data_IF_403597864606
#
_entry.id   IF_403597864606
#
_cell.length_a   1.000
_cell.length_b   1.000
_cell.length_c   1.000
_cell.angle_alpha   90.00
_cell.angle_beta   90.00
_cell.angle_gamma   90.00
#
_symmetry.space_group_name_H-M   'P 1'
#
loop_
_entity.id
_entity.type
_entity.pdbx_description
1 polymer ?
#
# COMPACT_ATOMS: atom_id res chain seq x y z
N UNK A 1 27.30 -22.65 5.99
CA UNK A 1 25.82 -22.54 4.90
C UNK A 1 24.61 -21.95 5.99
N UNK A 2 24.35 -23.09 7.44
CA UNK A 2 23.83 -22.69 8.14
C UNK A 2 23.97 -21.43 8.39
N UNK A 3 24.82 -20.64 9.15
CA UNK A 3 25.11 -19.61 9.32
C UNK A 3 24.47 -18.31 8.68
N UNK A 4 24.91 -18.86 7.78
CA UNK A 4 24.26 -17.53 6.32
C UNK A 4 23.29 -17.43 6.04
N UNK A 5 22.27 -18.79 5.84
CA UNK A 5 20.80 -18.80 5.70
C UNK A 5 19.85 -18.49 7.08
N UNK A 6 20.85 -18.28 8.48
CA UNK A 6 20.29 -17.79 9.55
C UNK A 6 20.25 -15.97 9.27
N UNK A 7 21.44 -15.80 8.94
CA UNK A 7 21.75 -14.24 8.66
C UNK A 7 20.56 -13.49 7.73
N UNK A 8 20.51 -14.68 6.67
CA UNK A 8 19.16 -14.08 5.54
C UNK A 8 17.74 -13.85 6.36
N UNK A 9 17.18 -15.51 6.50
CA UNK A 9 15.80 -14.91 7.79
C UNK A 9 15.62 -13.85 8.59
N UNK A 10 17.11 -13.54 9.14
CA UNK A 10 17.09 -12.62 10.39
C UNK A 10 16.88 -10.88 9.38
N UNK A 11 17.73 -10.97 8.48
CA UNK A 11 17.55 -10.30 7.55
C UNK A 11 16.03 -9.54 6.75
N UNK A 12 15.72 -10.63 6.73
CA UNK A 12 14.07 -10.25 5.97
C UNK A 12 12.97 -9.94 6.99
N UNK A 13 13.38 -10.49 8.04
CA UNK A 13 12.35 -9.51 9.06
C UNK A 13 12.23 -7.76 9.29
N UNK A 14 13.71 -7.27 9.12
CA UNK A 14 13.81 -5.75 9.00
C UNK A 14 13.07 -5.15 8.03
N UNK A 15 13.25 -5.99 6.62
CA UNK A 15 12.45 -4.98 5.48
C UNK A 15 10.83 -5.00 5.20
N UNK A 16 10.29 -5.91 6.44
CA UNK A 16 8.44 -5.87 6.42
C UNK A 16 8.48 -4.55 7.44
N UNK A 17 9.29 -4.58 8.43
CA UNK A 17 8.37 -3.35 9.30
C UNK A 17 8.92 -2.03 8.61
N UNK A 18 9.57 -1.76 7.78
CA UNK A 18 10.17 -0.76 7.16
C UNK A 18 9.49 -0.28 5.77
N UNK A 19 8.42 -0.99 5.26
CA UNK A 19 7.55 -0.86 4.33
C UNK A 19 5.73 -0.60 5.09
N UNK A 20 5.52 -0.95 6.01
CA UNK A 20 4.43 -0.37 6.75
C UNK A 20 4.44 1.01 7.40
N UNK A 21 5.73 1.39 7.73
CA UNK A 21 5.59 2.87 8.78
C UNK A 21 5.32 4.21 7.63
N UNK A 22 6.42 3.93 6.32
CA UNK A 22 6.28 5.11 5.51
C UNK A 22 4.59 5.15 5.05
N UNK A 23 3.69 4.31 4.58
CA UNK A 23 2.11 4.31 4.61
C UNK A 23 1.60 4.94 5.59
N UNK A 24 1.58 4.17 6.64
CA UNK A 24 1.07 4.87 8.39
C UNK A 24 1.38 6.16 8.46
N UNK A 25 2.60 6.84 8.29
CA UNK A 25 3.10 8.44 8.73
C UNK A 25 2.33 9.01 7.52
N UNK A 26 2.29 8.60 6.62
CA UNK A 26 1.12 9.21 5.15
C UNK A 26 -0.09 9.37 6.02
N UNK A 27 -0.83 8.55 6.42
CA UNK A 27 -2.47 8.08 7.07
C UNK A 27 -2.59 9.04 8.10
N UNK A 28 -1.29 9.08 9.46
CA UNK A 28 -1.43 9.82 10.57
C UNK A 28 -1.14 11.23 10.05
N UNK A 29 -0.40 11.81 8.70
CA UNK A 29 0.06 13.32 8.95
C UNK A 29 -1.01 14.00 8.04
N UNK A 30 -1.71 12.95 7.32
CA UNK A 30 -2.59 14.21 6.43
C UNK A 30 -4.40 13.43 6.28
N UNK A 31 -5.24 14.38 7.18
CA UNK A 31 -6.51 14.00 7.16
C UNK A 31 -7.33 14.19 5.96
N UNK A 32 -7.50 13.02 5.42
CA UNK A 32 -7.87 13.22 3.56
C UNK A 32 -9.11 12.08 3.35
N UNK A 33 -9.55 12.01 2.31
CA UNK A 33 -10.48 10.80 1.92
C UNK A 33 -9.97 9.56 2.36
N UNK A 34 -10.03 8.23 2.81
CA UNK A 34 -9.97 7.35 2.54
C UNK A 34 -10.90 6.40 2.38
N UNK A 35 -10.41 5.64 1.68
CA UNK A 35 -11.69 4.70 0.40
C UNK A 35 -10.84 3.13 0.90
N UNK A 36 -11.78 2.30 0.97
CA UNK A 36 -10.90 0.57 1.18
C UNK A 36 -11.67 -0.15 -0.24
N UNK A 37 -11.00 -0.83 -0.91
CA UNK A 37 -11.38 -1.63 -1.77
C UNK A 37 -11.21 -2.74 -1.53
N UNK A 38 -11.76 -3.57 -1.15
CA UNK A 38 -12.37 -5.20 -0.76
C UNK A 38 -11.54 -6.05 -2.35
N UNK A 39 -11.63 -7.42 -2.04
CA UNK A 39 -11.77 -8.21 -3.35
C UNK A 39 -13.02 -8.12 -3.75
N UNK A 40 -14.33 -8.31 -3.28
CA UNK A 40 -15.61 -7.92 -3.13
C UNK A 40 -15.72 -6.57 -4.16
N UNK A 41 -15.44 -5.63 -3.45
CA UNK A 41 -15.38 -3.95 -4.30
C UNK A 41 -15.00 -4.00 -5.57
N UNK A 42 -13.73 -4.69 -5.60
CA UNK A 42 -12.51 -5.08 -6.98
C UNK A 42 -13.40 -5.40 -8.05
N UNK A 43 -13.81 -6.59 -7.70
CA UNK A 43 -14.92 -7.76 -8.58
C UNK A 43 -15.83 -6.62 -9.15
N UNK A 44 -16.83 -6.07 -8.49
CA UNK A 44 -17.92 -4.96 -9.00
C UNK A 44 -17.14 -3.95 -9.85
N UNK A 45 -15.70 -3.53 -9.94
CA UNK A 45 -15.29 -2.93 -10.80
C UNK A 45 -15.11 -3.63 -12.51
N UNK A 46 -15.16 -5.22 -12.25
CA UNK A 46 -14.95 -6.08 -13.52
C UNK A 46 -16.00 -6.12 -14.02
N UNK A 47 -17.05 -4.95 -14.61
CA UNK A 47 -18.39 -5.04 -15.26
C UNK A 47 -18.53 -5.92 -16.23
N UNK A 48 -17.30 -6.42 -17.24
CA UNK A 48 -17.09 -6.90 -18.27
C UNK A 48 -16.72 -8.86 -17.81
N UNK A 49 -16.68 -9.27 -16.69
CA UNK A 49 -16.01 -10.31 -15.77
C UNK A 49 -15.06 -10.77 -17.08
N UNK A 50 -14.48 -10.10 -16.94
CA UNK A 50 -12.46 -10.00 -17.38
C UNK A 50 -12.07 -11.52 -16.56
N UNK A 51 -11.61 -12.24 -16.44
CA UNK A 51 -10.98 -13.35 -16.09
C UNK A 51 -9.45 -12.80 -15.80
N UNK A 52 -8.99 -12.09 -16.87
CA UNK A 52 -7.41 -11.45 -16.47
C UNK A 52 -7.43 -10.62 -15.67
N UNK A 53 -8.96 -9.46 -15.18
CA UNK A 53 -8.95 -8.73 -14.07
C UNK A 53 -8.98 -9.76 -12.86
N UNK A 54 -9.70 -10.97 -12.94
CA UNK A 54 -10.22 -11.72 -11.67
C UNK A 54 -8.62 -12.11 -11.27
N UNK A 55 -8.11 -12.62 -12.08
CA UNK A 55 -6.89 -13.38 -11.86
C UNK A 55 -5.77 -12.40 -11.28
N UNK A 56 -5.55 -10.61 -11.64
CA UNK A 56 -4.61 -9.64 -11.14
C UNK A 56 -5.25 -9.48 -10.09
N UNK A 57 -6.71 -9.37 -9.36
CA UNK A 57 -6.81 -8.84 -8.18
C UNK A 57 -7.44 -9.97 -7.30
N UNK A 58 -7.10 -11.50 -7.76
CA UNK A 58 -7.36 -12.57 -6.92
C UNK A 58 -6.48 -12.58 -5.64
N UNK A 59 -5.65 -11.79 -5.15
CA UNK A 59 -4.32 -12.21 -4.14
C UNK A 59 -4.42 -10.66 -3.11
N UNK A 60 -5.41 -9.91 -3.63
CA UNK A 60 -5.59 -8.25 -3.19
C UNK A 60 -6.20 -8.95 -1.86
N UNK A 61 -6.19 -8.75 -0.94
CA UNK A 61 -7.36 -8.75 -0.13
C UNK A 61 -7.53 -7.46 0.52
N UNK A 62 -6.47 -6.35 0.70
CA UNK A 62 -7.68 -4.93 0.53
C UNK A 62 -6.56 -3.71 0.39
N UNK A 63 -7.23 -2.93 -0.68
CA UNK A 63 -6.63 -1.84 -1.63
C UNK A 63 -7.15 -0.52 -0.56
N UNK A 64 -6.41 0.26 -0.43
CA UNK A 64 -6.30 1.50 0.12
C UNK A 64 -6.30 2.73 -0.63
N UNK A 65 -7.36 3.44 -0.76
CA UNK A 65 -6.85 4.62 -1.90
C UNK A 65 -7.17 6.03 -0.91
N UNK A 66 -6.03 6.65 -0.80
CA UNK A 66 -5.98 7.95 -0.17
C UNK A 66 -5.97 9.33 -0.76
N UNK A 67 -7.16 10.11 -0.93
CA UNK A 67 -7.10 11.28 -1.41
C UNK A 67 -6.24 12.24 -0.37
N UNK A 68 -5.72 13.23 -0.61
CA UNK A 68 -4.76 14.50 -0.28
C UNK A 68 -5.51 15.25 -0.63
N UNK A 69 -6.18 16.64 -0.46
CA UNK A 69 -5.68 17.97 -0.59
C UNK A 69 -4.80 19.34 -0.27
N UNK A 70 -4.04 18.85 -1.29
CA UNK A 70 -3.24 19.28 -1.48
C UNK A 70 -3.06 20.97 -0.89
N UNK A 71 -4.01 21.61 -1.47
CA UNK A 71 -4.58 23.12 -0.84
C UNK A 71 -4.13 23.19 0.66
N UNK A 72 -5.22 22.82 0.82
CA UNK A 72 -5.44 22.48 2.90
C UNK A 72 -4.40 21.69 3.40
N UNK A 73 -3.55 20.79 2.74
CA UNK A 73 -2.83 20.06 3.50
C UNK A 73 -0.90 20.50 3.74
N UNK A 74 -0.87 21.13 3.28
CA UNK A 74 0.60 22.33 2.86
C UNK A 74 1.38 20.68 2.61
N UNK A 75 1.08 20.17 1.57
CA UNK A 75 1.73 19.09 0.98
C UNK A 75 2.63 19.65 0.14
N UNK A 76 4.05 19.42 0.59
CA UNK A 76 5.19 20.05 -0.24
C UNK A 76 5.91 19.31 -0.79
N UNK A 77 6.78 19.13 -1.85
CA UNK A 77 7.62 19.08 -3.01
C UNK A 77 8.46 18.09 -2.10
N UNK A 78 8.66 18.32 -1.14
CA UNK A 78 9.39 17.08 0.06
C UNK A 78 9.10 16.44 0.85
N UNK A 79 8.14 16.56 0.35
CA UNK A 79 7.37 15.37 1.22
C UNK A 79 6.89 14.17 0.02
N UNK A 80 6.99 14.37 -1.31
CA UNK A 80 6.87 14.14 -2.62
C UNK A 80 7.73 13.07 -2.43
N UNK A 81 9.11 13.41 -2.25
CA UNK A 81 10.31 12.85 -2.34
C UNK A 81 10.50 11.59 -1.43
N UNK A 82 9.69 11.72 -0.48
CA UNK A 82 9.65 10.89 1.40
C UNK A 82 9.05 9.46 0.73
N UNK A 83 8.12 9.95 -0.30
CA UNK A 83 7.17 8.53 -0.69
C UNK A 83 7.23 7.62 -2.00
N UNK A 84 8.17 8.34 -2.69
CA UNK A 84 8.46 7.51 -4.01
C UNK A 84 10.06 7.30 -3.34
#
# INVERSE_FOLDING_TARGET
MKLIATLLFVLAGFYAEAQSKTTQVLDEKYDGLSLFFYRNTLRMLNQKDDPAFDELIKDIEKMRFMMINKADSKFTDSDYKKIA
#
